data_IF_693936783227
#
_entry.id   IF_693936783227
#
_cell.length_a   1.000
_cell.length_b   1.000
_cell.length_c   1.000
_cell.angle_alpha   90.00
_cell.angle_beta   90.00
_cell.angle_gamma   90.00
#
_symmetry.space_group_name_H-M   'P 1'
#
loop_
_entity.id
_entity.type
_entity.pdbx_description
1 polymer ?
#
# COMPACT_ATOMS: atom_id res chain seq x y z
N UNK A 1 -29.60 6.80 -3.27
CA UNK A 1 -28.42 7.86 -3.48
C UNK A 1 -28.69 8.27 -5.34
N UNK A 2 -27.58 8.82 -5.39
CA UNK A 2 -27.40 9.38 -7.08
C UNK A 2 -25.62 8.43 -7.01
N UNK A 3 -25.84 8.31 -8.10
CA UNK A 3 -24.13 7.77 -8.33
C UNK A 3 -23.07 8.27 -8.48
N UNK A 4 -22.35 7.83 -7.42
CA UNK A 4 -20.54 8.87 -7.28
C UNK A 4 -20.12 9.28 -8.67
N UNK A 5 -19.74 10.42 -8.28
CA UNK A 5 -19.14 11.21 -9.50
C UNK A 5 -17.93 11.00 -10.04
N UNK A 6 -17.25 11.10 -11.33
CA UNK A 6 -16.26 10.54 -11.93
C UNK A 6 -14.65 10.89 -10.73
N UNK A 7 -14.35 12.24 -10.43
CA UNK A 7 -13.88 12.56 -9.34
C UNK A 7 -13.82 11.54 -7.96
N UNK A 8 -15.07 11.12 -7.90
CA UNK A 8 -15.43 10.37 -6.37
C UNK A 8 -15.03 8.97 -6.18
N UNK A 9 -15.05 8.35 -7.40
CA UNK A 9 -14.47 7.23 -7.56
C UNK A 9 -13.06 6.36 -7.74
N UNK A 10 -12.47 8.10 -8.71
CA UNK A 10 -11.13 7.98 -9.24
C UNK A 10 -10.34 8.27 -7.78
N UNK A 11 -10.86 9.06 -6.78
CA UNK A 11 -10.51 9.92 -5.08
C UNK A 11 -10.48 8.41 -4.43
N UNK A 12 -11.58 7.40 -4.46
CA UNK A 12 -11.81 6.34 -3.52
C UNK A 12 -11.15 4.81 -4.17
N UNK A 13 -10.51 4.90 -5.38
CA UNK A 13 -9.39 3.96 -5.93
C UNK A 13 -8.28 4.26 -5.04
N UNK A 14 -7.92 5.66 -5.50
CA UNK A 14 -6.34 5.98 -4.97
C UNK A 14 -6.00 5.62 -3.25
N UNK A 15 -7.43 6.41 -2.39
CA UNK A 15 -7.47 5.33 -1.04
C UNK A 15 -7.44 4.12 -0.89
N UNK A 16 -8.21 3.27 -1.27
CA UNK A 16 -8.12 1.99 -1.12
C UNK A 16 -6.68 1.45 -1.55
N UNK A 17 -6.19 1.32 -2.57
CA UNK A 17 -4.85 1.21 -2.59
C UNK A 17 -3.52 1.66 -1.97
N UNK A 18 -4.01 2.80 -1.35
CA UNK A 18 -2.25 3.58 -0.12
C UNK A 18 -2.92 2.72 0.58
N UNK A 19 -4.42 2.40 1.17
CA UNK A 19 -4.63 1.64 2.40
C UNK A 19 -4.10 -0.12 2.50
N UNK A 20 -3.94 -0.46 1.02
CA UNK A 20 -3.42 -1.78 0.79
C UNK A 20 -2.01 -1.57 0.72
N UNK A 21 -1.04 -0.47 0.26
CA UNK A 21 0.20 -0.74 0.12
C UNK A 21 0.47 -0.38 1.98
N UNK A 22 -0.07 0.04 2.59
CA UNK A 22 -0.18 0.51 3.93
C UNK A 22 -0.07 -0.70 4.81
N UNK A 23 -1.01 -1.58 4.37
CA UNK A 23 -1.19 -2.63 5.08
C UNK A 23 -0.30 -4.30 4.38
N UNK A 24 0.26 -4.27 3.28
CA UNK A 24 1.35 -4.72 3.15
C UNK A 24 2.81 -4.44 3.68
N UNK A 25 2.96 -3.31 3.87
CA UNK A 25 3.87 -2.64 4.59
C UNK A 25 3.99 -3.43 6.33
N UNK A 26 2.75 -3.05 6.84
CA UNK A 26 2.93 -3.60 8.33
C UNK A 26 2.70 -5.46 8.26
N UNK A 27 2.46 -5.88 7.19
CA UNK A 27 2.53 -7.25 7.00
C UNK A 27 4.22 -7.83 7.11
N UNK A 28 4.49 -6.96 6.21
CA UNK A 28 6.20 -7.04 5.84
C UNK A 28 6.89 -6.56 7.02
N UNK A 29 7.06 -5.74 7.90
CA UNK A 29 7.14 -5.72 9.39
C UNK A 29 7.22 -6.77 10.34
N UNK A 30 5.89 -7.41 10.35
CA UNK A 30 5.63 -8.51 11.64
C UNK A 30 6.27 -9.57 11.34
N UNK A 31 6.60 -10.07 9.84
CA UNK A 31 7.37 -10.92 9.21
C UNK A 31 8.90 -10.77 9.48
N UNK A 32 8.97 -9.65 9.18
CA UNK A 32 10.49 -9.75 9.04
C UNK A 32 11.19 -9.67 10.91
N UNK A 33 10.32 -9.13 11.43
CA UNK A 33 10.11 -9.36 13.02
C UNK A 33 10.33 -10.68 13.43
N UNK A 34 9.44 -11.32 12.89
CA UNK A 34 9.38 -13.19 12.87
C UNK A 34 10.35 -14.30 12.42
N UNK A 35 11.08 -13.26 11.61
CA UNK A 35 12.34 -13.91 10.40
C UNK A 35 13.35 -13.84 11.51
N UNK A 36 14.01 -12.19 12.10
CA UNK A 36 14.63 -11.95 12.63
C UNK A 36 14.61 -12.47 13.94
N UNK A 37 13.63 -12.74 14.57
CA UNK A 37 13.45 -13.59 16.18
C UNK A 37 14.13 -15.26 16.01
N UNK A 38 13.51 -15.77 15.09
CA UNK A 38 13.84 -17.09 14.69
C UNK A 38 14.77 -17.40 14.33
N UNK A 39 15.91 -16.28 13.52
CA UNK A 39 17.35 -16.38 13.26
C UNK A 39 18.01 -16.83 14.63
N UNK A 40 17.91 -15.60 15.49
CA UNK A 40 18.39 -15.53 16.64
C UNK A 40 18.04 -16.74 17.67
N UNK A 41 17.04 -17.12 17.47
CA UNK A 41 16.68 -18.13 18.55
C UNK A 41 17.34 -19.39 18.28
N UNK A 42 17.50 -19.73 16.51
CA UNK A 42 18.23 -20.69 15.83
C UNK A 42 19.72 -20.92 16.29
N UNK A 43 20.16 -19.21 16.27
CA UNK A 43 21.95 -18.79 16.32
C UNK A 43 22.30 -19.63 17.63
N UNK A 44 21.45 -19.13 18.39
CA UNK A 44 21.81 -19.06 19.93
C UNK A 44 21.21 -20.71 20.48
N UNK A 45 21.06 -21.26 20.00
CA UNK A 45 20.65 -22.88 20.16
C UNK A 45 19.34 -22.45 21.32
N UNK A 46 18.24 -21.86 20.91
CA UNK A 46 17.80 -22.10 22.22
C UNK A 46 17.13 -23.59 22.71
N UNK A 47 17.11 -24.28 23.70
CA UNK A 47 16.24 -24.99 24.44
C UNK A 47 15.48 -25.14 24.19
N UNK A 48 14.25 -24.66 24.14
CA UNK A 48 12.85 -24.71 23.62
C UNK A 48 12.53 -24.54 22.09
N UNK A 49 13.70 -23.94 21.46
CA UNK A 49 13.22 -24.36 19.75
C UNK A 49 12.77 -25.09 19.36
N UNK A 50 11.72 -25.01 18.15
CA UNK A 50 11.12 -26.30 17.46
C UNK A 50 11.94 -27.18 16.44
N UNK A 51 12.00 -29.05 16.32
CA UNK A 51 12.86 -29.36 15.84
C UNK A 51 13.21 -29.19 14.35
N UNK A 52 12.13 -28.46 13.82
CA UNK A 52 11.97 -27.83 12.65
C UNK A 52 11.88 -26.26 12.28
N UNK A 53 12.66 -25.91 13.12
CA UNK A 53 12.77 -24.78 13.01
C UNK A 53 13.47 -24.03 11.72
N UNK A 54 14.31 -24.48 11.55
CA UNK A 54 15.38 -24.09 10.11
C UNK A 54 14.30 -24.49 8.91
N UNK A 55 13.38 -25.14 8.76
CA UNK A 55 11.89 -25.50 7.92
C UNK A 55 10.82 -24.06 7.89
N UNK A 56 10.50 -23.99 9.62
CA UNK A 56 10.07 -22.74 9.21
C UNK A 56 10.52 -21.26 8.90
N UNK A 57 12.01 -21.39 9.46
CA UNK A 57 12.07 -20.13 8.76
C UNK A 57 12.58 -19.94 7.76
N UNK A 58 12.70 -21.02 6.65
CA UNK A 58 12.71 -20.68 5.64
C UNK A 58 11.29 -20.48 5.11
N UNK A 59 10.65 -21.28 5.26
CA UNK A 59 8.90 -20.79 5.15
C UNK A 59 8.71 -19.20 5.29
N UNK A 60 9.25 -18.89 6.31
CA UNK A 60 8.80 -17.36 6.84
C UNK A 60 9.58 -16.35 6.02
N UNK A 61 10.78 -16.64 5.52
CA UNK A 61 11.60 -16.23 4.67
C UNK A 61 10.78 -16.10 2.86
N UNK A 62 10.36 -17.07 2.39
CA UNK A 62 9.46 -17.37 1.34
C UNK A 62 8.29 -16.69 1.49
N UNK A 63 7.42 -16.44 2.74
CA UNK A 63 6.42 -15.78 2.50
C UNK A 63 6.37 -14.39 2.49
N UNK A 64 7.56 -14.24 3.27
CA UNK A 64 8.16 -12.46 3.48
C UNK A 64 8.26 -11.96 1.74
N UNK A 65 9.15 -12.84 1.16
CA UNK A 65 9.76 -12.79 -0.76
C UNK A 65 8.25 -12.43 -1.16
N UNK A 66 7.54 -13.57 -1.13
CA UNK A 66 6.17 -13.36 -1.84
C UNK A 66 5.16 -11.93 -1.37
N UNK A 67 5.57 -11.69 -0.26
CA UNK A 67 4.68 -10.05 0.44
C UNK A 67 5.78 -9.08 -0.30
N UNK A 68 6.92 -9.12 -0.29
CA UNK A 68 7.84 -8.18 -0.90
C UNK A 68 7.22 -7.94 -2.51
N UNK A 69 6.99 -8.80 -3.66
CA UNK A 69 6.94 -9.22 -5.01
C UNK A 69 5.46 -8.47 -4.87
N UNK A 70 4.51 -8.25 -4.07
CA UNK A 70 3.01 -7.60 -4.44
C UNK A 70 3.33 -6.10 -4.75
N UNK A 71 4.38 -5.65 -3.94
CA UNK A 71 4.69 -3.91 -3.90
C UNK A 71 4.98 -3.14 -5.30
N UNK A 72 5.33 -4.02 -6.06
CA UNK A 72 6.13 -3.71 -7.96
C UNK A 72 4.38 -3.72 -8.50
N UNK A 73 3.59 -4.46 -8.61
CA UNK A 73 3.21 -4.18 -9.60
C UNK A 73 1.77 -3.34 -8.49
N UNK A 74 1.26 -3.38 -7.52
CA UNK A 74 0.41 -2.49 -6.62
C UNK A 74 1.38 -1.04 -6.27
N UNK A 75 2.11 -0.50 -7.17
CA UNK A 75 2.99 0.33 -6.97
C UNK A 75 2.66 1.24 -8.67
N UNK A 76 2.82 0.38 -9.55
CA UNK A 76 1.99 1.01 -10.68
C UNK A 76 0.89 1.14 -10.58
N UNK A 77 -0.52 0.33 -10.28
CA UNK A 77 -1.55 0.69 -9.86
C UNK A 77 -1.41 1.42 -9.26
N UNK A 78 -0.94 2.04 -8.49
CA UNK A 78 -1.38 3.62 -7.50
C UNK A 78 -0.83 4.58 -8.52
N UNK A 79 0.20 4.55 -8.99
CA UNK A 79 0.44 5.37 -10.20
C UNK A 79 -0.56 5.71 -11.27
N UNK A 80 -0.93 4.68 -12.05
CA UNK A 80 -2.23 4.71 -12.75
C UNK A 80 -3.72 5.60 -12.23
N UNK A 81 -3.41 4.85 -11.04
CA UNK A 81 -4.58 5.93 -10.25
C UNK A 81 -4.63 7.15 -10.00
N UNK A 82 -3.44 7.45 -9.42
CA UNK A 82 -3.13 9.12 -9.20
C UNK A 82 -3.07 9.57 -10.28
N UNK A 83 -2.46 9.16 -11.97
CA UNK A 83 -2.61 10.00 -12.82
C UNK A 83 -4.27 10.06 -13.60
N UNK A 84 -4.45 9.11 -13.14
CA UNK A 84 -6.44 9.31 -13.49
C UNK A 84 -6.87 10.25 -12.66
N UNK A 85 -6.24 10.48 -11.05
CA UNK A 85 -7.01 11.54 -10.43
C UNK A 85 -6.75 13.08 -10.97
N UNK A 86 -5.42 12.61 -10.84
CA UNK A 86 -5.21 14.07 -11.71
C UNK A 86 -5.86 14.29 -12.50
N UNK A 87 -5.78 13.69 -13.58
CA UNK A 87 -7.09 14.36 -14.80
C UNK A 87 -8.35 14.46 -14.37
N UNK A 88 -9.14 14.26 -13.50
CA UNK A 88 -10.07 14.37 -12.71
C UNK A 88 -10.12 15.58 -12.06
N UNK A 89 -9.13 15.61 -11.49
CA UNK A 89 -8.70 17.13 -10.77
C UNK A 89 -9.17 18.56 -11.35
N UNK A 90 -8.13 17.91 -12.84
CA UNK A 90 -8.44 19.35 -13.47
C UNK A 90 -9.70 19.37 -14.05
N UNK A 91 -10.10 18.13 -14.94
CA UNK A 91 -11.90 18.56 -15.54
C UNK A 91 -12.87 19.03 -14.64
N UNK A 92 -12.38 18.74 -13.05
CA UNK A 92 -13.46 19.29 -12.02
C UNK A 92 -13.03 21.15 -11.87
N UNK A 93 -12.26 21.39 -11.95
CA UNK A 93 -11.59 22.67 -11.85
C UNK A 93 -12.10 23.32 -12.72
N UNK A 94 -12.06 22.84 -14.03
CA UNK A 94 -12.45 23.55 -15.71
C UNK A 94 -13.79 23.46 -15.55
N UNK A 95 -14.57 22.81 -14.82
CA UNK A 95 -15.91 22.98 -15.04
C UNK A 95 -17.15 23.07 -13.36
N UNK A 96 -17.29 24.16 -13.45
CA UNK A 96 -17.82 24.94 -12.23
C UNK A 96 -19.13 24.51 -11.58
N UNK A 97 -18.97 23.32 -10.89
CA UNK A 97 -20.60 23.13 -9.86
C UNK A 97 -20.19 23.51 -8.52
N UNK A 98 -20.95 24.40 -7.73
CA UNK A 98 -20.74 24.46 -6.11
C UNK A 98 -20.45 22.96 -5.62
N UNK A 99 -21.01 21.99 -5.83
CA UNK A 99 -21.27 20.96 -5.20
C UNK A 99 -19.49 19.92 -5.15
N UNK A 100 -18.39 20.61 -6.26
CA UNK A 100 -17.46 20.25 -6.69
C UNK A 100 -16.48 20.72 -5.52
N UNK A 101 -16.26 21.43 -4.62
CA UNK A 101 -15.49 22.04 -4.00
C UNK A 101 -14.96 21.05 -2.66
N UNK A 102 -15.61 20.41 -1.98
CA UNK A 102 -15.40 19.45 -1.07
C UNK A 102 -14.68 18.30 -1.51
N UNK A 103 -15.78 17.94 -2.72
CA UNK A 103 -14.96 16.16 -3.88
C UNK A 103 -13.77 16.86 -4.07
N UNK A 104 -13.30 18.03 -4.81
CA UNK A 104 -12.07 18.66 -5.05
C UNK A 104 -10.82 18.60 -3.64
N UNK A 105 -11.00 19.61 -2.66
CA UNK A 105 -10.41 18.70 -1.87
C UNK A 105 -9.94 18.03 -1.18
N UNK A 106 -10.62 16.78 -1.19
CA UNK A 106 -10.62 15.43 -0.95
C UNK A 106 -9.79 14.97 -1.94
N UNK A 107 -10.18 15.18 -3.35
CA UNK A 107 -8.80 14.32 -3.97
C UNK A 107 -7.87 15.05 -4.15
N UNK A 108 -7.94 15.90 -4.33
CA UNK A 108 -5.93 16.96 -4.13
C UNK A 108 -5.44 16.31 -2.62
N UNK A 109 -5.96 16.38 -1.31
CA UNK A 109 -5.36 15.39 -0.11
C UNK A 109 -4.97 14.30 -0.99
N UNK A 110 -6.13 13.46 -1.18
CA UNK A 110 -5.80 12.06 -1.66
C UNK A 110 -4.71 11.81 -2.60
N UNK A 111 -4.45 12.66 -3.73
CA UNK A 111 -4.07 13.02 -4.84
C UNK A 111 -1.91 13.62 -3.89
N UNK A 112 -2.27 14.04 -3.37
CA UNK A 112 -0.98 14.02 -2.36
C UNK A 112 -0.46 12.79 -1.80
N UNK A 113 -1.23 11.93 -0.99
CA UNK A 113 -0.84 11.00 -0.18
C UNK A 113 -0.51 9.56 -1.51
N UNK A 114 -1.23 9.98 -2.40
CA UNK A 114 -0.84 8.99 -3.30
C UNK A 114 0.53 9.13 -4.30
N UNK A 115 1.13 10.79 -4.35
CA UNK A 115 2.18 10.74 -4.81
C UNK A 115 3.59 10.52 -3.42
N UNK A 116 3.25 10.73 -2.29
CA UNK A 116 3.86 10.21 -1.15
C UNK A 116 4.34 8.73 -1.36
N UNK A 117 3.11 8.30 -1.23
CA UNK A 117 3.18 6.59 -1.11
C UNK A 117 4.18 5.92 -2.33
N UNK A 118 3.93 6.55 -3.97
CA UNK A 118 4.84 6.35 -4.81
C UNK A 118 6.62 6.56 -4.57
N UNK A 119 6.87 7.96 -3.46
CA UNK A 119 7.60 8.74 -3.33
C UNK A 119 8.79 7.23 -2.33
N UNK A 120 8.13 7.59 -1.46
CA UNK A 120 8.63 6.00 -0.37
C UNK A 120 8.50 4.71 -1.08
N UNK A 121 8.01 4.51 -2.09
CA UNK A 121 8.51 3.06 -2.81
C UNK A 121 9.88 3.53 -3.56
N UNK A 122 10.37 4.12 -3.73
CA UNK A 122 11.12 4.67 -4.66
C UNK A 122 12.84 4.38 -3.53
N UNK A 123 12.46 4.94 -2.67
CA UNK A 123 13.67 4.77 -1.77
C UNK A 123 13.99 3.07 -0.92
#
# INVERSE_FOLDING_TARGET
MPPPSPLAIATSSVQRLIKEESMYHKELVEQQARVTKLEQDIANKNPDLDENAEYILKQEKQAMDETKAVFQPLHKRIAEAVAKLEEQVALSESGADEGSAEQLAKAKETLTQGQEALKAAEE
#
